data_IF_248759758344
#
_entry.id   IF_248759758344
#
_cell.length_a   1.000
_cell.length_b   1.000
_cell.length_c   1.000
_cell.angle_alpha   90.00
_cell.angle_beta   90.00
_cell.angle_gamma   90.00
#
_symmetry.space_group_name_H-M   'P 1'
#
loop_
_entity.id
_entity.type
_entity.pdbx_description
1 polymer ?
#
# COMPACT_ATOMS: atom_id res chain seq x y z
N UNK A 1 -23.80 72.27 46.89
CA UNK A 1 -25.58 72.02 46.06
C UNK A 1 -25.44 70.55 46.21
N UNK A 2 -25.98 70.18 46.97
CA UNK A 2 -27.40 69.63 47.67
C UNK A 2 -27.97 69.35 46.76
N UNK A 3 -28.99 68.49 46.88
CA UNK A 3 -30.54 67.70 46.70
C UNK A 3 -30.57 67.01 45.59
N UNK A 4 -30.87 65.19 45.13
CA UNK A 4 -31.67 64.89 46.19
C UNK A 4 -33.19 65.16 45.41
N UNK A 5 -33.84 63.96 44.65
CA UNK A 5 -34.30 62.89 44.92
C UNK A 5 -35.82 63.17 43.99
N UNK A 6 -35.63 61.80 43.79
CA UNK A 6 -37.21 61.79 43.93
C UNK A 6 -37.71 60.52 42.85
N UNK A 7 -38.14 59.31 42.85
CA UNK A 7 -39.20 58.67 43.34
C UNK A 7 -40.18 58.55 41.92
N UNK A 8 -40.64 57.31 41.64
CA UNK A 8 -41.11 56.34 43.07
C UNK A 8 -42.06 55.55 42.46
N UNK A 9 -41.96 53.94 42.74
CA UNK A 9 -42.74 53.60 42.49
C UNK A 9 -43.84 52.86 41.36
N UNK A 10 -44.60 51.62 41.21
CA UNK A 10 -44.41 50.31 41.57
C UNK A 10 -45.72 49.55 41.34
N UNK A 11 -46.09 48.35 40.37
CA UNK A 11 -47.31 47.30 40.82
C UNK A 11 -46.93 46.84 39.62
N UNK A 12 -46.63 45.62 39.39
CA UNK A 12 -47.35 43.93 40.19
C UNK A 12 -48.71 43.54 39.10
N UNK A 13 -48.99 42.53 38.38
CA UNK A 13 -49.60 41.17 38.52
C UNK A 13 -49.16 40.43 37.07
N UNK A 14 -48.51 39.26 37.04
CA UNK A 14 -49.27 37.77 37.21
C UNK A 14 -50.12 38.22 36.18
N UNK A 15 -50.63 36.98 35.11
CA UNK A 15 -49.71 35.77 34.60
C UNK A 15 -50.56 35.64 33.22
N UNK A 16 -49.20 34.66 32.63
CA UNK A 16 -49.72 33.62 31.77
C UNK A 16 -48.65 32.66 31.06
N UNK A 17 -48.56 31.74 31.86
CA UNK A 17 -48.67 30.11 31.86
C UNK A 17 -48.55 29.95 30.17
N UNK A 18 -47.18 29.20 30.05
CA UNK A 18 -47.00 29.11 28.33
C UNK A 18 -45.65 27.96 28.16
N UNK A 19 -45.68 26.93 28.20
CA UNK A 19 -44.86 25.76 27.75
C UNK A 19 -43.20 26.37 27.35
N UNK A 20 -42.45 26.18 27.37
CA UNK A 20 -41.27 25.70 26.97
C UNK A 20 -39.86 25.14 27.35
N UNK A 21 -39.64 24.15 27.97
CA UNK A 21 -38.53 23.22 28.81
C UNK A 21 -37.86 22.57 27.65
N UNK A 22 -37.80 23.33 26.46
CA UNK A 22 -36.80 22.45 25.48
C UNK A 22 -35.35 23.21 25.76
N UNK A 23 -35.24 22.76 26.36
CA UNK A 23 -33.63 21.63 26.29
C UNK A 23 -32.56 22.81 25.40
N UNK A 24 -32.04 23.86 26.37
CA UNK A 24 -30.64 24.43 25.57
C UNK A 24 -29.44 23.37 25.23
N UNK A 25 -29.22 22.47 25.63
CA UNK A 25 -28.70 21.34 25.96
C UNK A 25 -28.68 20.39 24.74
N UNK A 26 -30.03 20.32 24.49
CA UNK A 26 -30.71 19.61 23.46
C UNK A 26 -29.68 20.07 22.04
N UNK A 27 -29.56 21.25 21.53
CA UNK A 27 -29.69 21.86 20.91
C UNK A 27 -27.82 22.22 20.81
N UNK A 28 -27.07 22.37 21.50
CA UNK A 28 -25.98 21.83 21.57
C UNK A 28 -24.75 20.51 21.12
N UNK A 29 -26.04 19.48 21.61
CA UNK A 29 -25.77 17.98 21.52
C UNK A 29 -26.04 18.03 19.91
N UNK A 30 -27.08 18.37 19.69
CA UNK A 30 -27.16 18.54 18.22
C UNK A 30 -26.64 19.08 17.18
N UNK A 31 -26.12 20.35 17.84
CA UNK A 31 -25.15 21.05 16.98
C UNK A 31 -23.40 20.10 16.97
N UNK A 32 -23.27 19.16 18.55
CA UNK A 32 -22.21 18.25 17.90
C UNK A 32 -22.54 17.02 17.42
N UNK A 33 -23.78 16.51 17.25
CA UNK A 33 -24.32 15.72 16.30
C UNK A 33 -23.96 15.62 15.13
N UNK A 34 -24.60 17.06 14.99
CA UNK A 34 -24.48 17.57 13.23
C UNK A 34 -23.17 17.73 12.87
N UNK A 35 -22.22 18.13 13.55
CA UNK A 35 -20.85 18.60 13.05
C UNK A 35 -20.23 16.79 13.14
N UNK A 36 -20.78 16.16 13.68
CA UNK A 36 -20.06 15.00 13.70
C UNK A 36 -20.86 14.18 12.44
N UNK A 37 -21.36 14.63 11.83
CA UNK A 37 -22.34 13.70 10.91
C UNK A 37 -21.65 13.94 9.40
N UNK A 38 -20.85 15.22 9.15
CA UNK A 38 -20.04 15.51 8.35
C UNK A 38 -19.17 15.79 8.22
N UNK A 39 -17.90 14.96 8.81
CA UNK A 39 -16.42 15.19 7.90
C UNK A 39 -16.59 14.77 6.99
N UNK A 40 -16.46 14.96 5.82
CA UNK A 40 -16.59 14.69 4.52
C UNK A 40 -15.22 13.62 4.13
N UNK A 41 -16.09 12.59 3.93
CA UNK A 41 -15.17 11.32 4.14
C UNK A 41 -14.42 11.89 2.37
N UNK A 42 -13.10 11.45 2.93
CA UNK A 42 -11.92 11.31 2.18
C UNK A 42 -12.05 11.39 0.96
N UNK A 43 -12.60 11.68 -0.25
CA UNK A 43 -12.80 11.92 -1.51
C UNK A 43 -11.23 10.79 -1.98
N UNK A 44 -11.77 9.47 -2.02
CA UNK A 44 -10.89 8.33 -2.72
C UNK A 44 -10.27 8.64 -3.28
N UNK A 45 -8.50 9.25 -3.66
CA UNK A 45 -7.67 9.14 -5.01
C UNK A 45 -8.06 8.17 -6.14
N UNK A 46 -9.09 8.55 -6.99
CA UNK A 46 -8.33 7.49 -7.97
C UNK A 46 -7.94 6.65 -8.74
N UNK A 47 -7.01 7.75 -8.85
CA UNK A 47 -5.40 7.16 -9.88
C UNK A 47 -4.82 6.28 -8.89
N UNK A 48 -5.03 6.37 -7.35
CA UNK A 48 -4.38 5.19 -6.11
C UNK A 48 -5.33 4.14 -6.64
N UNK A 49 -6.34 4.32 -6.64
CA UNK A 49 -7.22 2.98 -6.67
C UNK A 49 -7.01 2.32 -8.13
N UNK A 50 -6.76 2.84 -9.02
CA UNK A 50 -6.81 2.57 -10.21
C UNK A 50 -5.40 1.66 -10.68
N UNK A 51 -4.51 2.66 -9.71
CA UNK A 51 -2.70 1.21 -9.49
C UNK A 51 -3.28 0.16 -8.78
N UNK A 52 -4.03 0.44 -7.65
CA UNK A 52 -4.10 -0.76 -6.70
C UNK A 52 -4.57 -1.74 -7.37
N UNK A 53 -6.07 -1.83 -8.32
CA UNK A 53 -6.20 -2.60 -9.88
C UNK A 53 -5.43 -2.86 -10.52
N UNK A 54 -4.30 -2.31 -10.93
CA UNK A 54 -3.11 -2.78 -12.02
C UNK A 54 -2.43 -3.68 -11.34
N UNK A 55 -2.05 -3.35 -9.91
CA UNK A 55 -1.16 -4.26 -9.25
C UNK A 55 -2.13 -5.47 -8.76
N UNK A 56 -3.01 -6.02 -8.42
CA UNK A 56 -4.22 -6.67 -8.28
C UNK A 56 -4.01 -8.12 -9.96
N UNK A 57 -4.14 -7.19 -10.79
CA UNK A 57 -3.93 -8.08 -12.07
C UNK A 57 -2.92 -8.20 -12.27
N UNK A 58 -1.58 -7.50 -12.44
CA UNK A 58 -0.03 -7.93 -12.05
C UNK A 58 0.00 -8.88 -11.11
N UNK A 59 -0.09 -8.84 -10.28
CA UNK A 59 0.11 -10.32 -9.16
C UNK A 59 -0.92 -11.64 -9.53
N UNK A 60 -2.20 -11.38 -9.94
CA UNK A 60 -2.72 -12.26 -10.11
C UNK A 60 -1.92 -13.28 -11.77
N UNK A 61 -1.78 -12.38 -12.80
CA UNK A 61 -1.39 -12.66 -13.84
C UNK A 61 0.32 -13.74 -13.92
N UNK A 62 0.79 -12.56 -12.77
CA UNK A 62 2.48 -13.49 -12.29
C UNK A 62 1.98 -14.81 -11.35
N UNK A 63 1.22 -14.88 -10.83
CA UNK A 63 0.73 -16.52 -10.19
C UNK A 63 0.04 -17.05 -11.34
N UNK A 64 -0.94 -16.95 -11.51
CA UNK A 64 -1.15 -17.84 -13.27
C UNK A 64 -0.11 -18.30 -14.31
N UNK A 65 0.96 -17.38 -14.49
CA UNK A 65 1.80 -17.75 -15.15
C UNK A 65 3.17 -18.41 -14.29
N UNK A 66 3.11 -18.77 -13.15
CA UNK A 66 4.22 -18.97 -12.40
C UNK A 66 4.67 -19.89 -13.28
N UNK A 67 4.10 -21.26 -13.26
CA UNK A 67 4.68 -22.69 -13.67
C UNK A 67 5.21 -22.50 -14.65
N UNK A 68 5.01 -21.58 -15.85
CA UNK A 68 5.35 -21.41 -16.80
C UNK A 68 6.76 -20.20 -16.90
N UNK A 69 6.91 -19.22 -16.31
CA UNK A 69 7.97 -18.42 -15.76
C UNK A 69 9.31 -19.11 -15.26
N UNK A 70 8.56 -20.34 -14.17
CA UNK A 70 9.85 -21.05 -13.93
C UNK A 70 10.39 -21.98 -14.85
N UNK A 71 9.63 -23.12 -15.66
CA UNK A 71 9.98 -23.73 -16.71
C UNK A 71 10.64 -22.63 -17.78
N UNK A 72 10.43 -21.48 -18.04
CA UNK A 72 11.30 -20.49 -18.93
C UNK A 72 12.84 -20.09 -18.21
N UNK A 73 12.71 -20.08 -17.09
CA UNK A 73 13.98 -19.69 -16.11
C UNK A 73 14.59 -20.64 -15.69
N UNK A 74 14.37 -21.79 -16.82
CA UNK A 74 15.27 -23.16 -15.51
C UNK A 74 16.78 -22.84 -15.96
N UNK A 75 17.17 -23.33 -15.09
CA UNK A 75 18.91 -23.54 -15.53
C UNK A 75 19.34 -24.21 -16.35
N UNK A 76 20.21 -23.56 -17.22
CA UNK A 76 20.50 -24.71 -18.30
C UNK A 76 21.47 -25.38 -17.89
N UNK A 77 22.17 -25.33 -16.85
CA UNK A 77 22.93 -26.86 -16.33
C UNK A 77 22.31 -27.33 -15.42
N UNK A 78 21.20 -27.50 -15.09
CA UNK A 78 20.68 -28.37 -14.35
C UNK A 78 19.14 -29.20 -15.25
N UNK A 79 19.41 -28.74 -16.44
CA UNK A 79 18.77 -29.67 -17.35
C UNK A 79 17.08 -29.02 -17.53
N UNK A 80 16.57 -28.72 -18.56
CA UNK A 80 15.13 -27.82 -18.35
C UNK A 80 14.32 -28.94 -19.09
N UNK A 81 13.06 -28.92 -19.07
CA UNK A 81 11.84 -29.52 -19.50
C UNK A 81 11.92 -29.34 -21.02
N UNK A 82 11.53 -30.39 -21.78
CA UNK A 82 11.17 -29.65 -23.10
C UNK A 82 10.66 -28.67 -23.56
N UNK A 83 9.85 -28.22 -22.97
CA UNK A 83 8.46 -27.28 -22.81
C UNK A 83 9.73 -25.70 -22.15
N UNK A 84 10.78 -25.99 -21.00
CA UNK A 84 11.25 -24.88 -21.17
C UNK A 84 12.36 -24.83 -21.80
N UNK A 85 12.82 -25.38 -23.07
CA UNK A 85 13.61 -25.40 -24.00
C UNK A 85 13.31 -24.59 -24.83
N UNK A 86 12.11 -24.69 -25.32
CA UNK A 86 11.05 -24.70 -25.91
C UNK A 86 10.78 -23.03 -25.68
N UNK A 87 10.27 -22.36 -24.88
CA UNK A 87 9.95 -20.86 -23.81
C UNK A 87 10.97 -20.55 -24.10
N UNK A 88 12.13 -20.96 -23.51
CA UNK A 88 13.27 -20.06 -23.15
C UNK A 88 14.60 -19.94 -24.60
N UNK A 89 13.81 -20.49 -26.07
CA UNK A 89 14.34 -20.37 -27.21
C UNK A 89 13.84 -19.28 -27.56
N UNK A 90 12.64 -18.78 -27.36
CA UNK A 90 11.93 -17.98 -28.64
C UNK A 90 12.25 -16.33 -27.17
N UNK A 91 13.26 -15.40 -28.28
CA UNK A 91 13.52 -14.42 -27.21
C UNK A 91 12.51 -13.46 -27.01
N UNK A 92 11.32 -13.77 -27.56
CA UNK A 92 10.11 -12.55 -27.38
C UNK A 92 9.65 -13.27 -26.08
N UNK A 93 9.02 -14.65 -26.34
CA UNK A 93 8.15 -15.45 -25.05
C UNK A 93 8.90 -14.98 -24.07
N UNK A 94 10.57 -15.08 -23.94
CA UNK A 94 11.18 -15.14 -22.44
C UNK A 94 11.06 -13.75 -22.41
N UNK A 95 11.11 -12.50 -23.14
CA UNK A 95 10.88 -11.01 -22.79
C UNK A 95 9.48 -11.02 -21.59
N UNK A 96 8.57 -10.85 -22.41
CA UNK A 96 7.21 -11.53 -22.11
C UNK A 96 6.67 -12.58 -20.65
N UNK A 97 7.46 -13.32 -20.27
CA UNK A 97 7.57 -14.07 -19.15
C UNK A 97 8.27 -13.19 -18.22
N UNK A 98 9.44 -12.60 -18.13
CA UNK A 98 10.59 -11.77 -17.71
C UNK A 98 9.35 -10.90 -17.17
N UNK A 99 8.84 -9.72 -18.12
CA UNK A 99 7.96 -8.78 -17.92
C UNK A 99 7.03 -9.31 -16.78
N UNK A 100 6.11 -10.20 -17.01
CA UNK A 100 4.74 -10.78 -16.18
C UNK A 100 5.78 -11.21 -15.05
N UNK A 101 6.86 -11.64 -14.28
CA UNK A 101 7.90 -11.86 -13.60
C UNK A 101 8.48 -10.50 -12.39
N UNK A 102 8.11 -9.47 -13.46
CA UNK A 102 8.68 -8.22 -12.68
C UNK A 102 7.37 -7.11 -12.44
N UNK A 103 5.85 -8.26 -13.06
CA UNK A 103 5.21 -7.08 -12.36
C UNK A 103 4.31 -7.92 -11.31
N UNK A 104 4.34 -8.83 -11.20
CA UNK A 104 4.17 -9.69 -10.03
C UNK A 104 4.86 -9.39 -9.01
N UNK A 105 6.36 -9.05 -8.72
CA UNK A 105 6.76 -8.34 -7.69
C UNK A 105 6.49 -6.91 -7.45
N UNK A 106 6.38 -6.19 -9.06
CA UNK A 106 5.95 -4.48 -8.72
C UNK A 106 4.78 -4.45 -8.35
N UNK A 107 3.74 -5.12 -8.27
CA UNK A 107 2.13 -5.46 -7.52
C UNK A 107 2.51 -5.44 -6.35
N UNK A 108 2.78 -6.21 -5.96
CA UNK A 108 3.22 -6.53 -4.39
C UNK A 108 3.82 -5.25 -3.43
N UNK A 109 4.88 -4.88 -3.85
CA UNK A 109 5.53 -3.19 -3.57
C UNK A 109 4.56 -2.09 -3.52
N UNK A 110 3.84 -2.22 -4.46
CA UNK A 110 2.43 -1.46 -4.54
C UNK A 110 1.84 -1.33 -3.73
N UNK A 111 1.42 -2.60 -3.83
CA UNK A 111 0.24 -2.78 -1.80
C UNK A 111 0.83 -2.52 -1.12
N UNK A 112 2.39 -2.70 -0.62
CA UNK A 112 2.76 -2.74 0.67
C UNK A 112 3.28 -0.95 0.77
N UNK A 113 3.44 -0.29 -0.44
CA UNK A 113 3.82 1.02 -0.43
C UNK A 113 2.56 1.83 0.05
N UNK A 114 1.68 1.75 -0.95
CA UNK A 114 0.32 2.80 -0.70
C UNK A 114 -0.63 2.13 0.61
N UNK A 115 -0.21 1.14 1.05
CA UNK A 115 -0.31 0.96 2.72
C UNK A 115 0.30 1.31 3.32
N UNK A 116 1.71 1.57 3.63
CA UNK A 116 2.55 2.54 4.01
C UNK A 116 2.50 3.91 4.10
N UNK A 117 1.98 4.29 2.68
CA UNK A 117 2.19 5.66 2.24
C UNK A 117 0.96 6.30 3.14
N UNK A 118 -0.16 5.82 3.14
CA UNK A 118 -1.01 6.51 3.80
C UNK A 118 -1.18 5.81 5.20
N UNK A 119 -1.22 4.97 5.80
CA UNK A 119 -1.10 4.51 7.01
C UNK A 119 -0.13 4.88 8.01
N UNK A 120 0.67 4.83 7.52
CA UNK A 120 1.91 5.38 8.33
C UNK A 120 1.71 6.90 8.87
N UNK A 121 1.28 7.68 8.11
CA UNK A 121 1.31 8.98 8.68
C UNK A 121 0.12 9.64 9.41
N UNK A 122 -0.97 8.42 8.78
CA UNK A 122 -2.30 8.81 9.61
C UNK A 122 -1.90 8.50 10.74
N UNK A 123 -1.34 7.32 11.57
CA UNK A 123 -1.43 7.47 12.70
C UNK A 123 -0.14 8.06 13.44
N UNK A 124 0.97 8.40 12.32
CA UNK A 124 1.73 9.30 13.21
C UNK A 124 1.20 10.49 14.20
N UNK A 125 0.47 11.19 13.06
CA UNK A 125 -0.57 12.31 13.41
C UNK A 125 -1.13 12.11 14.87
N UNK A 126 -1.90 10.69 14.81
CA UNK A 126 -2.73 10.52 16.15
C UNK A 126 -1.80 10.01 17.02
N UNK A 127 -0.45 9.74 17.16
CA UNK A 127 -0.17 9.60 18.63
C UNK A 127 0.49 10.31 19.48
N UNK A 128 0.39 11.28 19.08
CA UNK A 128 -0.02 12.53 20.24
C UNK A 128 -1.45 12.79 21.31
N UNK A 129 -1.81 11.88 20.76
CA UNK A 129 -3.69 11.88 21.38
C UNK A 129 -3.66 11.06 22.58
N UNK A 130 -4.19 11.33 23.66
CA UNK A 130 -4.32 10.41 24.79
C UNK A 130 -5.36 9.43 23.90
N UNK A 131 -5.34 7.97 24.75
CA UNK A 131 -5.98 6.91 24.06
C UNK A 131 -5.29 6.35 22.70
N UNK A 132 -3.84 6.65 22.46
CA UNK A 132 -3.43 6.39 21.07
C UNK A 132 -3.25 5.16 20.90
N UNK A 133 -3.02 4.25 21.91
CA UNK A 133 -2.77 2.77 22.02
C UNK A 133 -3.67 1.61 21.72
N UNK A 134 -5.12 2.25 22.59
CA UNK A 134 -6.41 1.39 22.52
C UNK A 134 -7.07 1.80 21.21
N UNK A 135 -6.95 2.84 20.29
CA UNK A 135 -7.36 3.32 19.13
C UNK A 135 -6.45 2.54 18.62
N UNK A 136 -5.28 2.79 18.40
CA UNK A 136 -4.27 1.77 17.43
C UNK A 136 -4.82 0.39 17.34
N UNK A 137 -4.41 -0.28 18.31
CA UNK A 137 -5.15 -1.55 18.41
C UNK A 137 -6.10 -1.75 17.71
N UNK A 138 -7.34 -1.43 18.46
CA UNK A 138 -8.85 -1.63 18.04
C UNK A 138 -9.04 -1.40 16.80
N UNK A 139 -8.32 -0.66 15.80
CA UNK A 139 -7.83 -0.54 14.26
C UNK A 139 -7.33 -1.35 13.53
N UNK A 140 -6.20 -1.58 14.30
CA UNK A 140 -5.58 -2.73 14.05
C UNK A 140 -6.35 -4.42 13.98
N UNK A 141 -6.55 -4.78 15.10
CA UNK A 141 -7.50 -5.75 14.64
C UNK A 141 -8.69 -5.73 13.98
N UNK A 142 -9.00 -4.64 13.99
CA UNK A 142 -10.47 -4.55 12.93
C UNK A 142 -9.66 -4.81 11.52
N UNK A 143 -8.44 -4.32 11.12
CA UNK A 143 -7.83 -4.34 9.80
C UNK A 143 -7.31 -6.00 9.39
N UNK A 144 -6.93 -6.60 10.61
CA UNK A 144 -6.24 -7.80 10.38
C UNK A 144 -7.47 -8.68 10.55
N UNK A 145 -8.64 -8.89 11.29
CA UNK A 145 -9.63 -9.58 11.14
C UNK A 145 -10.39 -9.36 9.81
N UNK A 146 -10.52 -7.91 8.89
CA UNK A 146 -10.61 -8.22 7.51
C UNK A 146 -9.95 -8.80 6.91
N UNK A 147 -8.78 -8.92 6.79
CA UNK A 147 -7.93 -9.70 5.92
C UNK A 147 -8.25 -11.12 6.43
N UNK A 148 -8.02 -11.53 7.29
CA UNK A 148 -8.38 -13.26 8.19
C UNK A 148 -9.60 -13.60 7.39
N UNK A 149 -10.96 -12.65 7.59
CA UNK A 149 -12.13 -13.25 6.92
C UNK A 149 -11.85 -12.66 5.52
N UNK A 150 -11.39 -12.50 4.59
CA UNK A 150 -11.53 -12.42 3.20
C UNK A 150 -10.72 -13.76 3.14
N UNK A 151 -9.53 -14.30 3.49
CA UNK A 151 -8.81 -15.22 3.92
C UNK A 151 -9.88 -16.43 3.39
N UNK A 152 -10.41 -16.77 4.86
CA UNK A 152 -11.55 -17.77 5.36
C UNK A 152 -12.38 -17.86 4.14
N UNK A 153 -12.94 -16.81 3.79
CA UNK A 153 -13.50 -16.85 2.67
C UNK A 153 -13.75 -17.41 1.65
N UNK A 154 -12.23 -16.60 0.88
CA UNK A 154 -11.65 -17.13 -0.49
C UNK A 154 -11.51 -19.08 -0.27
N UNK A 155 -10.80 -19.19 0.72
CA UNK A 155 -10.72 -20.77 1.63
C UNK A 155 -11.92 -21.04 1.43
N UNK A 156 -12.79 -21.31 1.93
CA UNK A 156 -14.36 -22.06 1.87
C UNK A 156 -14.81 -21.76 0.24
N UNK A 157 -14.87 -21.00 -0.46
CA UNK A 157 -14.74 -20.98 -2.35
C UNK A 157 -14.58 -21.76 -2.51
N UNK A 158 -13.20 -21.89 -2.35
CA UNK A 158 -12.07 -22.74 -2.79
C UNK A 158 -12.52 -24.26 -2.82
N UNK A 159 -12.61 -24.72 -1.42
CA UNK A 159 -13.30 -26.09 -1.01
C UNK A 159 -14.59 -26.46 -1.61
N UNK A 160 -15.35 -25.19 -1.48
CA UNK A 160 -16.69 -24.98 -2.27
C UNK A 160 -16.71 -25.87 -3.45
N UNK A 161 -15.63 -25.15 -4.41
CA UNK A 161 -15.35 -25.88 -6.03
C UNK A 161 -14.64 -27.23 -6.06
N UNK A 162 -13.77 -27.20 -4.97
CA UNK A 162 -13.14 -28.56 -5.30
C UNK A 162 -13.93 -29.52 -4.45
N UNK A 163 -15.09 -29.50 -3.76
CA UNK A 163 -15.80 -30.42 -3.59
C UNK A 163 -17.41 -30.90 -4.53
N UNK A 164 -17.41 -29.94 -5.54
CA UNK A 164 -18.74 -29.29 -6.28
C UNK A 164 -17.83 -29.42 -7.44
N UNK A 165 -17.51 -28.78 -7.97
CA UNK A 165 -16.88 -28.46 -9.57
C UNK A 165 -15.94 -29.68 -10.17
N UNK A 166 -14.43 -29.58 -9.31
CA UNK A 166 -13.90 -30.05 -9.87
C UNK A 166 -12.51 -30.22 -8.54
N UNK A 167 -11.62 -31.08 -8.89
CA UNK A 167 -10.23 -31.53 -8.02
C UNK A 167 -9.75 -30.37 -8.25
N UNK A 168 -9.15 -29.46 -7.10
CA UNK A 168 -8.02 -28.29 -7.17
C UNK A 168 -6.62 -29.22 -6.21
N UNK A 169 -5.48 -28.82 -7.58
CA UNK A 169 -3.80 -29.18 -6.48
C UNK A 169 -4.12 -28.38 -4.99
N UNK A 170 -3.88 -29.31 -4.07
CA UNK A 170 -3.47 -29.45 -2.61
C UNK A 170 -4.40 -28.01 -2.15
N UNK A 171 -5.53 -28.04 -2.39
CA UNK A 171 -6.40 -26.82 -1.56
C UNK A 171 -6.74 -27.37 -0.34
N UNK A 172 -6.66 -28.59 0.51
CA UNK A 172 -6.92 -29.09 1.42
C UNK A 172 -5.64 -29.20 2.45
N UNK A 173 -4.67 -28.76 2.01
CA UNK A 173 -3.57 -28.70 2.48
C UNK A 173 -3.46 -27.13 3.62
N UNK A 174 -2.93 -27.34 4.82
CA UNK A 174 -3.18 -26.05 5.71
C UNK A 174 -2.05 -25.33 5.22
N UNK A 175 -0.90 -25.91 4.80
CA UNK A 175 0.35 -25.18 4.00
C UNK A 175 -0.30 -24.26 3.33
N UNK A 176 -1.12 -24.63 2.23
CA UNK A 176 -1.53 -23.67 0.94
C UNK A 176 -2.29 -22.48 1.72
N UNK A 177 -2.91 -22.26 2.61
CA UNK A 177 -3.52 -21.05 3.62
C UNK A 177 -2.69 -20.25 4.28
N UNK A 178 -1.70 -20.77 4.62
CA UNK A 178 -0.93 -20.41 5.79
C UNK A 178 0.16 -20.05 4.94
N UNK A 179 1.57 -20.71 4.42
CA UNK A 179 2.84 -20.60 3.93
C UNK A 179 2.72 -20.16 2.24
N UNK A 180 1.85 -20.86 1.85
CA UNK A 180 1.28 -20.57 0.48
C UNK A 180 0.89 -19.42 0.15
N UNK A 181 0.51 -18.67 1.10
CA UNK A 181 0.15 -17.09 1.07
C UNK A 181 0.84 -16.53 1.58
N UNK A 182 2.07 -16.80 2.01
CA UNK A 182 2.82 -15.68 3.13
C UNK A 182 2.89 -14.19 2.90
N UNK A 183 2.72 -13.55 2.04
CA UNK A 183 2.65 -12.25 1.70
C UNK A 183 1.45 -11.75 2.12
N UNK A 184 -0.11 -12.45 2.59
CA UNK A 184 -0.96 -12.25 2.72
C UNK A 184 -0.46 -11.66 4.35
N UNK A 185 -0.20 -12.39 4.79
CA UNK A 185 -0.05 -13.01 5.77
C UNK A 185 1.05 -11.48 6.82
N UNK A 186 2.42 -11.60 5.74
CA UNK A 186 2.91 -10.50 5.78
C UNK A 186 2.70 -9.02 5.50
N UNK A 187 1.57 -8.78 4.80
CA UNK A 187 0.56 -7.67 4.66
C UNK A 187 0.28 -7.41 6.10
N UNK A 188 -0.57 -8.48 7.08
CA UNK A 188 -1.38 -8.40 8.26
C UNK A 188 -0.24 -7.73 9.28
N UNK A 189 1.46 -8.33 9.65
CA UNK A 189 1.95 -8.09 9.76
C UNK A 189 2.58 -6.89 10.37
N UNK A 190 2.66 -6.52 9.05
CA UNK A 190 3.03 -4.80 8.74
C UNK A 190 2.04 -3.98 9.23
N UNK A 191 0.76 -4.26 8.57
CA UNK A 191 -0.25 -3.53 9.40
C UNK A 191 -0.31 -3.33 10.87
N UNK A 192 0.22 -4.93 11.46
CA UNK A 192 0.05 -4.72 12.90
C UNK A 192 1.37 -3.77 13.28
N UNK A 193 2.22 -4.36 12.86
CA UNK A 193 3.23 -3.08 13.35
C UNK A 193 3.02 -1.68 13.51
N UNK A 194 2.80 -1.24 11.99
CA UNK A 194 2.11 0.16 11.89
C UNK A 194 2.08 1.38 12.67
N UNK A 195 1.39 1.14 14.14
CA UNK A 195 1.44 1.90 15.09
C UNK A 195 2.16 2.09 15.92
N UNK A 196 3.30 1.02 16.01
CA UNK A 196 4.49 1.46 16.61
C UNK A 196 5.77 1.99 15.85
N UNK A 197 5.91 1.44 14.39
CA UNK A 197 6.73 2.05 13.40
C UNK A 197 6.37 3.88 13.30
N UNK A 198 5.11 3.93 13.51
CA UNK A 198 4.38 5.42 13.18
C UNK A 198 5.06 5.86 14.74
N UNK A 199 4.71 5.62 15.22
CA UNK A 199 4.67 6.50 16.66
C UNK A 199 6.53 6.44 17.12
N UNK A 200 7.39 5.65 16.56
CA UNK A 200 8.65 5.89 16.32
C UNK A 200 9.46 6.66 15.23
N UNK A 201 8.98 6.73 14.13
CA UNK A 201 8.91 7.71 13.04
C UNK A 201 8.48 8.81 13.77
N UNK A 202 7.37 8.92 14.11
CA UNK A 202 7.22 10.54 14.53
C UNK A 202 7.89 10.72 15.30
N UNK A 203 9.04 10.66 16.36
CA UNK A 203 9.74 10.97 17.51
C UNK A 203 11.31 11.02 16.66
N UNK A 204 11.43 11.14 15.54
CA UNK A 204 12.73 11.27 14.57
C UNK A 204 12.50 12.18 13.97
N UNK A 205 14.01 13.53 13.73
CA UNK A 205 13.73 14.37 13.05
C UNK A 205 13.43 14.34 11.69
N UNK A 206 12.91 15.21 10.51
CA UNK A 206 12.53 14.22 9.53
C UNK A 206 14.09 13.94 8.66
N UNK A 207 14.66 14.80 8.77
CA UNK A 207 16.29 14.58 7.88
C UNK A 207 16.37 13.18 8.32
N UNK A 208 16.55 13.08 9.68
CA UNK A 208 17.10 11.55 9.56
C UNK A 208 16.43 10.43 9.58
N UNK A 209 14.81 10.30 9.69
CA UNK A 209 14.62 9.83 8.95
C UNK A 209 14.19 9.23 7.38
N UNK A 210 15.01 10.21 6.48
CA UNK A 210 15.20 10.33 5.28
C UNK A 210 16.71 9.52 5.07
N UNK A 211 17.43 10.04 5.60
CA UNK A 211 18.83 9.38 5.54
C UNK A 211 18.42 8.36 5.84
N UNK A 212 18.13 7.79 7.40
CA UNK A 212 17.96 6.04 7.76
C UNK A 212 16.99 5.53 6.00
N UNK A 213 16.25 5.94 5.68
CA UNK A 213 15.41 5.54 5.03
C UNK A 213 16.31 5.22 3.56
N UNK A 214 16.93 6.37 3.01
CA UNK A 214 17.59 6.03 2.28
C UNK A 214 19.57 4.75 2.42
N UNK A 215 19.46 4.99 3.15
CA UNK A 215 20.82 4.09 3.77
C UNK A 215 20.30 2.20 3.72
N UNK A 216 19.26 2.60 4.28
CA UNK A 216 18.09 1.08 4.21
C UNK A 216 18.10 1.23 2.91
N UNK A 217 17.44 1.78 2.00
CA UNK A 217 17.31 0.98 0.72
C UNK A 217 18.65 0.61 -0.25
N UNK A 218 19.90 1.40 0.20
CA UNK A 218 20.87 1.12 -0.51
C UNK A 218 21.44 0.03 0.30
N UNK A 219 21.40 -0.03 1.87
CA UNK A 219 21.84 -1.86 2.10
C UNK A 219 20.67 -2.77 1.70
N UNK A 220 19.66 -2.93 1.49
CA UNK A 220 18.49 -3.81 1.01
C UNK A 220 19.05 -4.18 -0.55
N UNK A 221 19.23 -3.05 -1.28
CA UNK A 221 19.61 -3.27 -2.55
C UNK A 221 20.89 -4.14 -2.83
N UNK A 222 22.03 -3.60 -1.94
CA UNK A 222 23.56 -4.26 -1.80
C UNK A 222 23.06 -5.95 -1.81
N UNK A 223 22.69 -5.62 -0.31
CA UNK A 223 22.09 -7.40 -0.01
C UNK A 223 21.61 -8.12 -0.91
N UNK A 224 20.30 -7.64 -1.36
CA UNK A 224 19.33 -8.76 -2.51
C UNK A 224 20.35 -8.83 -3.93
N UNK A 225 21.08 -7.34 -4.36
CA UNK A 225 22.04 -7.69 -5.31
C UNK A 225 23.16 -9.07 -5.43
N UNK A 226 24.03 -9.17 -4.15
CA UNK A 226 24.52 -10.06 -3.14
C UNK A 226 23.93 -11.39 -3.64
N UNK A 227 22.68 -11.63 -3.07
CA UNK A 227 22.03 -12.87 -2.81
C UNK A 227 21.92 -13.55 -3.97
N UNK A 228 21.24 -12.34 -5.21
CA UNK A 228 20.81 -12.78 -6.56
C UNK A 228 22.43 -13.35 -7.38
N UNK A 229 23.25 -12.36 -7.41
CA UNK A 229 24.22 -12.78 -8.47
C UNK A 229 26.02 -13.53 -7.59
N UNK A 230 25.95 -13.26 -6.36
CA UNK A 230 26.83 -14.54 -5.81
C UNK A 230 26.82 -15.67 -4.98
N UNK A 231 24.69 -15.61 -4.00
CA UNK A 231 24.52 -17.23 -3.58
C UNK A 231 22.85 -17.21 -3.74
N UNK A 232 22.95 -17.41 -4.93
CA UNK A 232 21.58 -17.72 -5.01
C UNK A 232 20.79 -18.46 -4.00
N UNK A 233 21.87 -19.47 -3.46
CA UNK A 233 21.32 -20.97 -2.92
C UNK A 233 20.52 -21.44 -3.23
N UNK A 234 20.17 -22.86 -2.86
CA UNK A 234 19.53 -23.54 -3.75
C UNK A 234 18.22 -23.68 -3.48
N UNK A 235 17.18 -23.50 -4.32
CA UNK A 235 15.56 -23.18 -4.06
C UNK A 235 14.95 -24.81 -3.51
N UNK A 236 15.47 -25.54 -3.45
CA UNK A 236 15.35 -26.70 -2.88
C UNK A 236 15.23 -26.93 -1.41
N UNK A 237 16.36 -26.67 -0.88
CA UNK A 237 16.26 -26.08 0.64
C UNK A 237 16.45 -25.05 1.42
N UNK A 238 15.69 -24.09 0.81
CA UNK A 238 15.47 -22.97 1.56
C UNK A 238 13.83 -23.24 2.39
N UNK A 239 14.20 -23.44 3.31
CA UNK A 239 13.74 -23.10 4.51
C UNK A 239 13.16 -22.13 5.13
N UNK A 240 12.66 -22.39 6.18
CA UNK A 240 12.15 -20.88 7.36
C UNK A 240 13.62 -20.64 8.06
N UNK A 241 14.51 -21.16 7.89
CA UNK A 241 15.89 -21.22 8.54
C UNK A 241 16.82 -20.46 7.66
N UNK A 242 16.66 -20.63 6.48
CA UNK A 242 17.42 -19.64 5.46
C UNK A 242 17.32 -18.51 5.56
N UNK A 243 18.14 -17.60 6.28
CA UNK A 243 17.89 -16.00 6.07
C UNK A 243 17.68 -15.40 4.64
N UNK A 244 18.16 -16.22 3.72
CA UNK A 244 18.12 -15.62 2.22
C UNK A 244 16.26 -15.27 2.41
N UNK A 245 15.52 -16.71 2.63
CA UNK A 245 14.32 -16.85 2.55
C UNK A 245 13.45 -15.36 3.53
N UNK A 246 13.97 -14.60 4.41
CA UNK A 246 13.61 -13.61 5.00
C UNK A 246 14.21 -12.28 4.40
N UNK A 247 14.91 -12.43 2.94
CA UNK A 247 15.05 -11.01 2.75
C UNK A 247 14.10 -10.65 1.71
N UNK A 248 13.44 -11.49 1.49
CA UNK A 248 11.58 -11.23 0.51
C UNK A 248 10.57 -10.06 1.16
N UNK A 249 10.69 -10.83 3.04
CA UNK A 249 9.80 -9.86 3.63
C UNK A 249 10.81 -8.74 4.29
N UNK A 250 11.70 -8.51 4.34
CA UNK A 250 12.44 -7.82 4.88
C UNK A 250 12.05 -6.25 3.71
N UNK A 251 12.56 -6.53 2.51
CA UNK A 251 12.40 -5.59 1.18
C UNK A 251 10.95 -5.29 1.30
N UNK A 252 9.89 -5.97 1.32
CA UNK A 252 8.57 -5.27 1.89
C UNK A 252 8.19 -4.68 2.91
N UNK A 253 9.15 -4.85 3.73
CA UNK A 253 8.86 -4.35 5.34
C UNK A 253 9.55 -2.88 4.78
N UNK A 254 11.01 -2.68 4.52
CA UNK A 254 11.53 -1.92 3.80
C UNK A 254 10.61 -0.27 2.97
N UNK A 255 9.98 -1.67 1.72
CA UNK A 255 8.85 -0.85 0.83
C UNK A 255 8.12 -0.45 2.12
N UNK A 256 6.98 -0.64 2.67
CA UNK A 256 5.75 0.03 3.67
C UNK A 256 7.19 0.98 3.97
N UNK A 257 7.76 0.84 4.77
CA UNK A 257 8.70 1.89 5.62
C UNK A 257 8.88 3.37 4.94
N UNK A 258 9.43 2.70 3.67
CA UNK A 258 10.07 4.12 2.72
C UNK A 258 8.71 5.07 2.12
N UNK A 259 7.55 4.20 1.87
CA UNK A 259 6.12 5.12 1.80
C UNK A 259 5.80 5.52 2.40
N UNK A 260 5.95 4.88 3.87
CA UNK A 260 5.66 5.38 5.16
C UNK A 260 6.20 6.84 5.06
N UNK A 261 7.75 7.00 5.05
CA UNK A 261 8.57 8.50 5.51
C UNK A 261 8.42 8.93 4.31
N UNK A 262 7.83 8.94 3.04
CA UNK A 262 7.69 9.70 2.02
C UNK A 262 6.21 10.73 1.93
N UNK A 263 5.34 9.43 2.71
CA UNK A 263 3.92 10.26 3.11
C UNK A 263 4.09 11.70 4.15
N UNK A 264 5.13 10.99 5.31
CA UNK A 264 5.52 11.98 6.21
C UNK A 264 6.11 13.48 5.79
N UNK A 265 6.53 12.89 4.53
CA UNK A 265 7.43 14.58 4.15
C UNK A 265 6.78 15.52 3.73
N UNK A 266 5.15 16.08 3.95
CA UNK A 266 4.74 16.34 3.24
C UNK A 266 4.01 16.86 1.83
N UNK A 267 3.16 17.10 1.73
CA UNK A 267 2.21 17.74 -0.07
C UNK A 267 3.04 18.51 -0.37
N UNK A 268 3.57 18.93 -1.55
CA UNK A 268 4.41 20.27 -1.89
C UNK A 268 3.20 21.19 -1.98
N UNK A 269 3.15 22.26 -2.20
CA UNK A 269 2.42 23.61 -2.30
C UNK A 269 1.24 23.10 -3.87
N UNK A 270 0.18 23.56 -3.95
CA UNK A 270 -0.65 22.89 -5.14
C UNK A 270 0.09 23.64 -6.06
N UNK A 271 0.77 24.92 -5.83
CA UNK A 271 1.14 25.63 -7.44
C UNK A 271 2.68 24.39 -7.66
N UNK A 272 2.75 23.29 -6.72
CA UNK A 272 4.39 23.26 -7.43
C UNK A 272 3.94 21.52 -7.54
N UNK A 273 2.73 21.05 -7.51
CA UNK A 273 2.34 19.53 -7.76
C UNK A 273 2.24 19.34 -9.57
N UNK A 274 1.76 19.92 -10.29
CA UNK A 274 2.19 20.10 -11.92
C UNK A 274 3.85 19.96 -12.31
N UNK A 275 4.57 20.43 -11.45
CA UNK A 275 6.11 20.23 -11.47
C UNK A 275 6.79 19.08 -11.05
N UNK A 276 6.36 18.56 -10.03
CA UNK A 276 6.71 17.11 -9.24
C UNK A 276 5.91 16.38 -9.59
N UNK A 277 5.04 16.02 -10.17
CA UNK A 277 4.55 15.32 -11.16
C UNK A 277 5.11 14.99 -12.29
N UNK A 278 5.25 15.89 -13.27
CA UNK A 278 6.50 15.97 -14.15
C UNK A 278 7.39 15.43 -14.16
N UNK A 279 8.32 15.30 -12.71
CA UNK A 279 9.46 14.92 -12.63
C UNK A 279 9.29 13.60 -12.10
N UNK A 280 8.47 12.85 -11.19
CA UNK A 280 8.20 11.86 -10.94
C UNK A 280 7.73 10.93 -12.18
N UNK A 281 7.06 11.75 -13.28
CA UNK A 281 6.54 10.86 -14.44
C UNK A 281 7.91 10.80 -15.19
N UNK A 282 8.97 11.56 -15.50
CA UNK A 282 10.29 11.57 -15.99
C UNK A 282 10.89 10.23 -15.64
N UNK A 283 11.27 10.58 -14.15
CA UNK A 283 11.88 9.50 -13.21
C UNK A 283 11.34 7.96 -13.35
N UNK A 284 10.21 8.11 -13.70
CA UNK A 284 9.33 6.85 -13.24
C UNK A 284 9.65 5.99 -14.97
N UNK A 285 9.17 6.96 -16.51
CA UNK A 285 9.24 6.94 -17.87
C UNK A 285 10.98 6.15 -17.59
N UNK A 286 12.10 6.71 -17.20
CA UNK A 286 13.48 6.63 -17.58
C UNK A 286 13.94 5.19 -16.78
N UNK A 287 13.42 5.19 -15.64
CA UNK A 287 13.18 3.81 -15.18
C UNK A 287 12.66 2.70 -15.64
N UNK A 288 11.79 2.87 -16.02
CA UNK A 288 10.66 1.40 -17.22
C UNK A 288 11.57 1.61 -18.37
N UNK A 289 11.95 2.43 -19.12
CA UNK A 289 12.75 2.18 -20.18
C UNK A 289 14.30 0.92 -20.20
N UNK A 290 14.98 1.96 -19.22
CA UNK A 290 15.60 1.04 -18.89
C UNK A 290 15.28 -0.22 -18.26
N UNK A 291 14.67 -0.45 -17.50
CA UNK A 291 14.45 -1.61 -17.03
C UNK A 291 14.11 -2.93 -18.06
N UNK A 292 13.00 -2.09 -19.09
CA UNK A 292 12.39 -2.92 -20.46
C UNK A 292 13.68 -2.89 -21.50
N UNK A 293 14.32 -2.12 -21.70
CA UNK A 293 15.58 -2.17 -22.46
C UNK A 293 16.58 -3.28 -21.99
N UNK A 294 17.02 -3.12 -20.95
CA UNK A 294 17.57 -4.73 -20.39
C UNK A 294 17.32 -5.81 -20.50
N UNK A 295 16.01 -5.58 -20.16
CA UNK A 295 15.37 -6.97 -19.78
C UNK A 295 15.05 -7.59 -21.25
N UNK A 296 15.14 -6.78 -22.60
CA UNK A 296 14.65 -7.26 -23.57
C UNK A 296 16.04 -7.62 -24.45
N UNK A 297 17.00 -7.08 -24.34
CA UNK A 297 18.48 -7.19 -24.18
C UNK A 297 18.44 -8.39 -23.70
N UNK A 298 18.35 -9.07 -22.66
CA UNK A 298 18.56 -9.81 -22.00
C UNK A 298 18.06 -11.60 -22.88
N UNK A 299 16.60 -11.06 -22.81
CA UNK A 299 16.09 -12.23 -23.55
C UNK A 299 16.46 -12.39 -25.20
N UNK A 300 16.96 -11.16 -25.77
CA UNK A 300 17.23 -11.54 -27.25
C UNK A 300 18.68 -12.37 -27.00
N UNK A 301 19.30 -11.68 -26.10
CA UNK A 301 20.83 -12.96 -25.79
C UNK A 301 20.47 -14.01 -25.36
N UNK A 302 19.34 -14.44 -24.81
CA UNK A 302 19.10 -15.77 -23.69
C UNK A 302 19.35 -15.85 -22.84
N UNK A 303 19.79 -14.87 -21.85
CA UNK A 303 20.16 -14.90 -20.79
C UNK A 303 19.41 -15.15 -19.93
N UNK A 304 18.76 -16.13 -19.62
CA UNK A 304 18.06 -16.59 -18.36
C UNK A 304 18.31 -16.20 -17.20
N UNK A 305 19.83 -16.31 -16.35
CA UNK A 305 20.53 -15.78 -15.48
C UNK A 305 20.00 -14.16 -15.03
N UNK A 306 20.31 -13.45 -16.14
CA UNK A 306 19.99 -12.05 -16.25
C UNK A 306 18.70 -11.35 -15.64
N UNK A 307 17.98 -12.12 -16.89
CA UNK A 307 16.29 -12.03 -16.35
C UNK A 307 15.60 -12.58 -15.14
N UNK A 308 16.12 -13.77 -15.05
CA UNK A 308 15.93 -14.48 -13.51
C UNK A 308 16.15 -13.60 -12.19
N UNK A 309 17.42 -12.93 -12.50
CA UNK A 309 18.02 -11.95 -11.28
C UNK A 309 17.38 -10.19 -11.25
N UNK A 310 17.03 -9.95 -12.51
CA UNK A 310 16.54 -8.56 -12.37
C UNK A 310 14.81 -9.01 -11.75
N UNK A 311 14.16 -10.09 -12.31
CA UNK A 311 12.84 -10.42 -11.99
C UNK A 311 13.14 -11.36 -10.76
N UNK A 312 14.11 -11.60 -9.93
CA UNK A 312 14.06 -11.92 -8.82
C UNK A 312 13.08 -11.62 -7.81
N UNK A 313 12.22 -12.18 -8.02
CA UNK A 313 10.79 -12.34 -7.10
C UNK A 313 10.47 -10.93 -6.40
N UNK A 314 10.11 -11.16 -4.77
CA UNK A 314 9.98 -9.94 -4.18
C UNK A 314 11.22 -9.16 -3.83
N UNK A 315 12.26 -9.41 -4.21
CA UNK A 315 13.96 -8.26 -3.88
C UNK A 315 13.78 -7.76 -5.30
N UNK A 316 13.34 -8.09 -6.16
CA UNK A 316 14.00 -7.12 -7.14
C UNK A 316 13.70 -5.36 -7.40
N UNK A 317 14.86 -5.21 -6.84
CA UNK A 317 15.41 -3.50 -7.36
C UNK A 317 14.77 -2.81 -8.10
N UNK A 318 14.83 -3.34 -9.25
CA UNK A 318 13.65 -2.92 -9.96
C UNK A 318 12.25 -2.51 -10.00
N UNK A 319 11.42 -3.59 -9.78
CA UNK A 319 9.84 -3.65 -9.54
C UNK A 319 9.94 -3.11 -7.73
N UNK A 320 10.69 -2.65 -7.17
CA UNK A 320 10.73 -1.34 -6.31
C UNK A 320 10.62 -0.34 -6.63
N UNK A 321 11.92 0.14 -7.45
CA UNK A 321 11.64 1.60 -7.71
C UNK A 321 10.61 1.93 -8.28
N UNK A 322 10.16 1.23 -9.43
CA UNK A 322 9.33 1.27 -10.55
C UNK A 322 7.70 1.53 -9.37
N UNK A 323 7.52 0.78 -8.04
CA UNK A 323 6.39 0.73 -7.54
C UNK A 323 6.45 2.26 -6.88
N UNK A 324 7.49 2.60 -5.99
CA UNK A 324 7.90 3.74 -5.37
C UNK A 324 7.56 4.87 -6.06
N UNK A 325 8.37 5.46 -7.50
CA UNK A 325 7.89 6.28 -8.72
C UNK A 325 6.47 6.13 -8.63
N UNK A 326 6.20 5.47 -9.22
CA UNK A 326 4.83 5.10 -9.64
C UNK A 326 3.41 5.62 -8.66
N UNK A 327 3.66 5.37 -6.98
CA UNK A 327 3.06 5.72 -6.35
C UNK A 327 3.39 7.22 -6.08
N UNK A 328 4.49 7.77 -6.38
CA UNK A 328 4.65 9.31 -5.82
C UNK A 328 3.78 10.20 -7.06
N UNK A 329 4.30 9.78 -8.01
CA UNK A 329 3.04 10.27 -9.47
C UNK A 329 1.54 9.82 -8.95
N UNK A 330 0.87 9.04 -8.17
CA UNK A 330 -0.47 9.12 -8.32
C UNK A 330 -1.05 10.00 -7.22
N UNK A 331 -0.17 9.93 -6.21
CA UNK A 331 0.07 10.41 -4.70
C UNK A 331 0.02 12.33 -5.31
N UNK A 332 1.02 12.81 -5.88
CA UNK A 332 0.98 13.87 -6.70
C UNK A 332 -0.20 14.31 -7.32
N UNK A 333 -1.12 13.20 -7.34
CA UNK A 333 -2.66 14.09 -8.22
C UNK A 333 -3.90 14.71 -7.40
N UNK A 334 -3.53 14.52 -5.89
CA UNK A 334 -4.34 14.50 -5.14
C UNK A 334 -5.26 16.35 -4.89
N UNK A 335 -4.42 16.72 -5.38
CA UNK A 335 -4.49 18.42 -5.21
C UNK A 335 -5.79 19.03 -6.27
N UNK A 336 -6.13 18.69 -6.97
CA UNK A 336 -6.99 19.41 -7.86
C UNK A 336 -8.40 18.71 -8.13
N UNK A 337 -8.65 17.53 -8.03
CA UNK A 337 -9.60 16.29 -8.62
C UNK A 337 -11.00 17.05 -7.60
N UNK A 338 -10.73 16.95 -6.14
CA UNK A 338 -11.30 17.15 -4.91
C UNK A 338 -11.89 18.46 -5.16
N UNK A 339 -11.12 19.48 -5.75
CA UNK A 339 -12.00 21.18 -5.28
C UNK A 339 -12.76 21.26 -6.48
N UNK A 340 -12.42 20.39 -7.82
CA UNK A 340 -13.41 20.64 -8.97
C UNK A 340 -14.46 19.71 -8.45
N UNK A 341 -14.55 18.33 -7.77
CA UNK A 341 -15.88 17.73 -7.55
C UNK A 341 -16.44 18.57 -6.68
N UNK A 342 -16.11 18.85 -5.96
CA UNK A 342 -16.72 20.33 -4.41
C UNK A 342 -17.22 21.15 -5.05
N UNK A 343 -16.31 21.97 -6.29
CA UNK A 343 -17.26 22.88 -7.02
C UNK A 343 -17.86 22.70 -7.80
N UNK A 344 -18.15 21.61 -8.72
CA UNK A 344 -19.38 20.90 -9.71
C UNK A 344 -20.41 20.39 -9.12
N UNK A 345 -20.22 19.95 -7.75
CA UNK A 345 -21.60 19.79 -6.71
C UNK A 345 -21.95 20.82 -5.88
N UNK A 346 -21.53 22.27 -5.72
CA UNK A 346 -21.77 23.70 -5.35
C UNK A 346 -22.62 24.10 -6.76
N UNK A 347 -21.97 24.29 -7.53
CA UNK A 347 -22.64 24.74 -8.87
C UNK A 347 -24.04 23.84 -9.61
N UNK A 348 -24.06 22.59 -9.07
CA UNK A 348 -25.01 21.93 -9.21
C UNK A 348 -26.02 21.74 -8.48
N UNK A 349 -26.16 22.36 -6.96
CA UNK A 349 -26.97 22.35 -6.10
C UNK A 349 -27.35 23.94 -5.65
N UNK A 350 -27.25 24.90 -6.86
CA UNK A 350 -27.67 26.19 -6.88
C UNK A 350 -28.45 26.40 -7.96
N UNK A 351 -28.85 25.10 -8.80
CA UNK A 351 -29.53 25.67 -10.07
C UNK A 351 -31.16 25.36 -9.48
#
# INVERSE_FOLDING_TARGET
>A
MANADSGRANSRRMADVGADGVSRDGNLRVAHTARAAHTPRAVRNVRVEAMRLAAIVGISLFHTMMPWTAQALCDPAAGCSRIGDMLGSDPAVLAVLGVIALMGAWGNHVFFMISGFYLIPSLARRSKQAGYWRDALRGTVRRVLVIAVSVVLVAVVALAFDAWVMPLVNVHLVWQWTLGIEFVWLYAAFVAVAPVLACLLWRVPARVRVAVACVLVVALVMVNGYVAFVSPGDAATRGLTDWRKWMSAITYAVSFAIAGVAGMSGAPRPADLPRWRRRWVKALVAVAAVVLTVEAVAAMRRDVTVIAQLSYKSTSAASMALAFLLVMVCAAGSGGEGVDLARASREAGAS
#
